data_IF_074574828844
#
_entry.id   IF_074574828844
#
_cell.length_a   1.000
_cell.length_b   1.000
_cell.length_c   1.000
_cell.angle_alpha   90.00
_cell.angle_beta   90.00
_cell.angle_gamma   90.00
#
_symmetry.space_group_name_H-M   'P 1'
#
loop_
_entity.id
_entity.type
_entity.pdbx_description
1 polymer ?
#
# COMPACT_ATOMS: atom_id res chain seq x y z
N UNK A 1 12.68 -7.77 4.40
CA UNK A 1 12.84 -8.56 2.84
C UNK A 1 11.65 -7.57 1.68
N UNK A 2 12.13 -7.46 0.35
CA UNK A 2 11.51 -7.91 -0.36
C UNK A 2 11.34 -7.83 -1.74
N UNK A 3 10.10 -8.14 -2.30
CA UNK A 3 10.23 -8.96 -3.91
C UNK A 3 9.44 -7.31 -4.73
N UNK A 4 9.82 -8.33 -5.76
CA UNK A 4 9.41 -7.32 -7.25
C UNK A 4 8.19 -8.47 -7.47
N UNK A 5 6.96 -7.74 -7.27
CA UNK A 5 6.12 -8.70 -8.33
C UNK A 5 6.04 -8.22 -9.99
N UNK A 6 5.32 -9.65 -9.69
CA UNK A 6 5.81 -9.94 -11.72
C UNK A 6 3.89 -9.99 -11.79
N UNK A 7 3.40 -8.91 -12.91
CA UNK A 7 2.07 -9.16 -12.70
C UNK A 7 1.47 -10.74 -13.66
N UNK A 8 2.11 -11.33 -14.31
CA UNK A 8 2.04 -12.49 -15.75
C UNK A 8 2.20 -13.04 -14.54
N UNK A 9 2.89 -13.62 -13.33
CA UNK A 9 3.05 -14.46 -12.58
C UNK A 9 2.54 -15.04 -11.15
N UNK A 10 2.26 -13.63 -10.76
CA UNK A 10 1.81 -13.31 -9.25
C UNK A 10 0.32 -13.27 -9.39
N UNK A 11 -0.25 -13.46 -8.06
CA UNK A 11 -1.46 -13.29 -8.22
C UNK A 11 -1.80 -12.58 -7.04
N UNK A 12 -1.13 -11.49 -6.81
CA UNK A 12 -1.29 -10.52 -5.86
C UNK A 12 -2.19 -9.25 -6.20
N UNK A 13 -3.48 -8.81 -6.00
CA UNK A 13 -4.33 -8.31 -6.48
C UNK A 13 -5.15 -7.72 -5.73
N UNK A 14 -5.17 -6.03 -5.24
CA UNK A 14 -6.54 -5.15 -3.79
C UNK A 14 -7.23 -5.11 -5.16
N UNK A 15 -8.54 -5.53 -4.92
CA UNK A 15 -9.99 -5.11 -5.42
C UNK A 15 -10.31 -3.25 -5.12
N UNK A 16 -10.35 -2.77 -5.79
CA UNK A 16 -10.40 -1.47 -5.98
C UNK A 16 -11.96 -1.22 -6.66
N UNK A 17 -13.07 0.00 -6.19
CA UNK A 17 -13.96 -0.01 -7.54
C UNK A 17 -13.66 1.29 -8.11
N UNK A 18 -13.91 1.13 -9.45
CA UNK A 18 -13.21 2.20 -10.55
C UNK A 18 -14.53 2.58 -11.06
N UNK A 19 -15.11 3.66 -10.37
CA UNK A 19 -16.26 4.42 -11.50
C UNK A 19 -16.40 4.86 -12.91
N UNK A 20 -15.09 5.06 -13.17
CA UNK A 20 -15.10 5.30 -15.10
C UNK A 20 -15.89 4.20 -15.63
N UNK A 21 -15.65 2.98 -15.05
CA UNK A 21 -16.10 1.72 -15.38
C UNK A 21 -17.06 1.03 -15.01
N UNK A 22 -17.70 1.60 -13.62
CA UNK A 22 -18.49 1.17 -12.89
C UNK A 22 -18.93 -0.43 -12.47
N UNK A 23 -17.29 -1.00 -12.14
CA UNK A 23 -17.02 -2.46 -11.84
C UNK A 23 -15.74 -2.24 -10.66
N UNK A 24 -15.52 -3.35 -9.93
CA UNK A 24 -14.34 -3.86 -9.49
C UNK A 24 -13.26 -3.87 -10.95
N UNK A 25 -12.62 -3.56 -9.98
CA UNK A 25 -10.71 -3.14 -10.92
C UNK A 25 -9.88 -4.22 -10.13
N UNK A 26 -8.45 -4.44 -10.48
CA UNK A 26 -7.70 -4.63 -9.36
C UNK A 26 -6.30 -3.53 -9.46
N UNK A 27 -5.97 -3.64 -8.63
CA UNK A 27 -4.89 -2.64 -8.40
C UNK A 27 -3.35 -4.19 -8.09
N UNK A 28 -2.30 -3.68 -8.83
CA UNK A 28 -1.58 -4.73 -9.37
C UNK A 28 -0.34 -3.63 -8.55
N UNK A 29 0.59 -3.66 -7.26
CA UNK A 29 1.40 -3.05 -6.83
C UNK A 29 2.82 -3.74 -7.20
N UNK A 30 3.49 -3.01 -7.84
CA UNK A 30 4.87 -3.07 -8.36
C UNK A 30 5.86 -4.02 -7.40
N UNK A 31 6.07 -3.43 -6.02
CA UNK A 31 6.63 -4.14 -5.06
C UNK A 31 5.90 -4.80 -3.42
N UNK A 32 6.54 -5.58 -2.81
CA UNK A 32 6.06 -6.35 -1.62
C UNK A 32 7.26 -6.08 -0.55
N UNK A 33 6.93 -5.24 0.43
CA UNK A 33 8.07 -5.56 1.77
C UNK A 33 7.49 -6.16 2.59
N UNK A 34 8.23 -7.48 3.24
CA UNK A 34 8.43 -8.12 4.43
C UNK A 34 8.74 -7.98 5.52
N UNK A 35 8.38 -7.22 6.25
CA UNK A 35 9.22 -6.68 7.73
C UNK A 35 8.33 -7.42 9.12
N UNK A 36 9.50 -7.85 9.62
CA UNK A 36 9.15 -8.21 10.80
C UNK A 36 9.83 -8.30 11.94
N UNK A 37 9.38 -7.82 12.87
CA UNK A 37 9.78 -7.42 14.49
C UNK A 37 9.44 -8.22 15.77
N UNK A 38 9.94 -9.74 15.69
CA UNK A 38 9.57 -10.60 16.49
C UNK A 38 8.25 -11.23 15.80
N UNK A 39 6.73 -10.79 16.85
CA UNK A 39 5.35 -11.78 16.06
C UNK A 39 4.82 -10.41 15.55
N UNK A 40 5.51 -9.53 14.97
CA UNK A 40 4.67 -8.26 14.41
C UNK A 40 5.21 -8.03 13.30
N UNK A 41 3.92 -9.05 11.69
CA UNK A 41 4.51 -8.41 10.41
C UNK A 41 4.00 -7.10 10.15
N UNK A 42 4.43 -6.77 8.93
CA UNK A 42 4.10 -5.65 8.34
C UNK A 42 4.55 -5.92 6.79
N UNK A 43 3.23 -6.37 5.94
CA UNK A 43 2.92 -6.29 4.58
C UNK A 43 3.20 -5.18 4.10
N UNK A 44 3.68 -4.39 3.18
CA UNK A 44 3.91 -3.04 2.55
C UNK A 44 3.78 -3.19 1.27
N UNK A 45 2.58 -3.20 0.19
CA UNK A 45 2.61 -2.64 -1.00
C UNK A 45 3.35 -1.49 -1.40
N UNK A 46 4.20 -1.33 -2.25
CA UNK A 46 4.78 -0.40 -2.28
C UNK A 46 4.85 -0.15 -4.47
N UNK A 47 4.35 0.99 -4.89
CA UNK A 47 4.08 1.36 -5.98
C UNK A 47 4.65 2.51 -6.69
N UNK A 48 5.89 2.71 -7.45
CA UNK A 48 5.92 3.73 -7.77
C UNK A 48 5.21 4.74 -9.04
N UNK A 49 5.33 5.79 -8.85
CA UNK A 49 4.52 6.84 -9.58
C UNK A 49 5.21 8.26 -9.41
N UNK A 50 5.02 8.92 -10.86
CA UNK A 50 5.46 9.91 -11.34
C UNK A 50 4.55 11.24 -10.95
N UNK A 51 3.45 11.38 -10.85
CA UNK A 51 2.60 12.06 -10.25
C UNK A 51 0.76 11.35 -9.71
N UNK A 52 0.32 11.94 -9.10
CA UNK A 52 -1.18 11.01 -8.92
C UNK A 52 -2.07 11.49 -9.47
N UNK A 53 -2.89 10.69 -10.16
CA UNK A 53 -3.85 10.54 -10.99
C UNK A 53 -5.22 10.30 -10.10
N UNK A 54 -6.20 10.30 -10.70
CA UNK A 54 -7.57 10.19 -9.87
C UNK A 54 -7.64 8.49 -9.80
N UNK A 55 -7.38 7.91 -10.59
CA UNK A 55 -6.93 6.33 -10.36
C UNK A 55 -6.30 6.07 -9.53
N UNK A 56 -5.14 6.64 -9.25
CA UNK A 56 -4.13 6.27 -7.96
C UNK A 56 -4.88 6.26 -6.56
N UNK A 57 -5.67 7.53 -6.54
CA UNK A 57 -6.65 7.48 -4.95
C UNK A 57 -7.91 6.29 -4.69
N UNK A 58 -7.96 6.32 -5.64
CA UNK A 58 -9.16 5.19 -6.17
C UNK A 58 -8.43 3.87 -5.46
N UNK A 59 -7.57 3.43 -6.37
CA UNK A 59 -6.55 2.71 -5.68
C UNK A 59 -6.32 2.45 -4.27
N UNK A 60 -5.88 3.03 -3.87
CA UNK A 60 -5.45 3.91 -2.44
C UNK A 60 -6.73 3.26 -1.58
N UNK A 61 -8.29 3.92 -1.94
CA UNK A 61 -9.50 3.98 -1.31
C UNK A 61 -9.76 2.19 -1.55
N UNK A 62 -9.40 1.79 -2.06
CA UNK A 62 -9.88 0.43 -2.15
C UNK A 62 -8.67 -0.77 -1.33
N UNK A 63 -7.56 -0.61 -1.21
CA UNK A 63 -6.43 -0.96 -0.02
C UNK A 63 -7.32 -0.13 1.62
N UNK A 64 -7.63 1.20 1.65
CA UNK A 64 -8.03 1.68 2.92
C UNK A 64 -9.30 1.04 3.42
N UNK A 65 -9.88 0.74 2.79
CA UNK A 65 -11.82 -0.33 2.72
C UNK A 65 -10.92 -1.65 3.29
N UNK A 66 -9.97 -2.64 2.94
CA UNK A 66 -9.48 -3.79 3.16
C UNK A 66 -9.08 -4.15 4.77
N UNK A 67 -8.21 -3.20 4.95
CA UNK A 67 -6.96 -2.95 5.86
C UNK A 67 -6.96 -1.68 6.39
N UNK A 68 -7.50 -0.97 6.59
CA UNK A 68 -7.95 0.45 7.83
C UNK A 68 -9.25 0.27 8.82
N UNK A 69 -8.78 0.56 9.70
CA UNK A 69 -10.09 1.07 11.03
C UNK A 69 -9.80 2.74 11.80
N UNK A 70 -10.42 3.34 10.96
CA UNK A 70 -10.40 4.37 11.65
C UNK A 70 -8.79 5.36 11.21
N UNK A 71 -8.71 4.98 10.19
CA UNK A 71 -7.69 5.64 9.32
C UNK A 71 -6.08 5.14 9.42
N UNK A 72 -6.22 4.08 10.87
CA UNK A 72 -4.63 3.23 10.91
C UNK A 72 -4.68 1.89 10.26
N UNK A 73 -3.60 0.96 10.32
CA UNK A 73 -3.70 -0.77 9.59
C UNK A 73 -4.39 -1.39 10.61
N UNK A 74 -5.28 -2.41 10.35
CA UNK A 74 -6.19 -2.93 10.96
C UNK A 74 -5.09 -4.27 11.19
N UNK A 75 -5.09 -5.01 12.50
CA UNK A 75 -4.20 -6.19 13.08
C UNK A 75 -5.21 -7.08 12.49
N UNK A 76 -4.06 -8.07 11.69
CA UNK A 76 -5.03 -9.51 11.41
C UNK A 76 -4.12 -10.31 12.46
N UNK A 77 -4.86 -11.32 13.33
CA UNK A 77 -4.36 -12.20 13.63
C UNK A 77 -4.13 -13.54 13.04
N UNK A 78 -2.92 -14.56 12.94
CA UNK A 78 -3.09 -15.42 11.77
C UNK A 78 -1.72 -16.25 12.95
N UNK A 79 -2.26 -17.36 12.96
CA UNK A 79 -0.86 -18.13 13.60
C UNK A 79 0.02 -18.13 14.95
N UNK A 80 -0.42 -16.95 15.64
CA UNK A 80 0.39 -16.53 16.57
C UNK A 80 0.91 -15.22 16.06
N UNK A 81 1.14 -14.72 14.97
CA UNK A 81 1.50 -13.65 14.44
C UNK A 81 0.38 -12.60 14.70
N UNK A 82 1.05 -11.11 14.29
CA UNK A 82 -0.03 -10.09 14.06
C UNK A 82 0.39 -9.60 13.43
N UNK A 83 -0.36 -9.41 11.70
CA UNK A 83 0.57 -8.54 10.63
C UNK A 83 -0.79 -7.72 10.61
N UNK A 84 -0.03 -6.30 9.88
CA UNK A 84 -0.59 -5.21 9.27
C UNK A 84 0.00 -5.52 7.64
N UNK A 85 -1.29 -4.89 7.00
CA UNK A 85 -0.98 -4.60 5.53
C UNK A 85 -1.10 -2.98 4.98
N UNK A 86 -0.39 -2.23 4.51
CA UNK A 86 0.27 -1.34 4.34
C UNK A 86 0.53 -0.97 2.75
N UNK A 87 0.19 0.48 1.82
CA UNK A 87 0.21 0.56 0.62
C UNK A 87 0.53 1.76 0.68
N UNK A 88 1.85 2.34 0.01
CA UNK A 88 2.82 3.45 -0.26
C UNK A 88 3.06 3.65 -2.23
N UNK A 89 2.64 4.56 -2.50
CA UNK A 89 3.42 5.07 -3.52
C UNK A 89 4.84 5.68 -3.56
N UNK A 90 5.76 5.21 -4.18
CA UNK A 90 6.97 5.65 -4.08
C UNK A 90 7.13 6.67 -5.60
N UNK A 91 7.92 8.20 -4.62
CA UNK A 91 8.15 9.20 -5.67
C UNK A 91 9.29 10.12 -4.79
N UNK A 92 10.94 9.92 -5.33
CA UNK A 92 11.94 10.83 -4.45
C UNK A 92 11.04 12.61 -4.35
N UNK A 93 9.94 13.02 -5.20
CA UNK A 93 9.97 14.21 -5.39
C UNK A 93 8.66 14.28 -4.88
N UNK A 94 8.16 13.75 -3.82
CA UNK A 94 6.59 13.61 -3.05
C UNK A 94 5.97 14.88 -2.69
N UNK A 95 6.64 15.49 -2.52
CA UNK A 95 5.63 17.16 -2.58
C UNK A 95 5.01 17.37 -3.57
N UNK A 96 4.19 17.10 -4.24
CA UNK A 96 3.44 17.08 -5.27
C UNK A 96 2.23 16.78 -4.93
N UNK A 97 2.07 15.86 -4.00
CA UNK A 97 0.60 15.65 -3.47
C UNK A 97 -0.17 16.05 -2.55
N UNK A 98 -1.49 16.15 -2.64
CA UNK A 98 -2.43 16.88 -1.74
C UNK A 98 -2.33 15.97 -0.54
N UNK A 99 -2.77 17.30 0.40
CA UNK A 99 -2.75 17.01 1.91
C UNK A 99 -2.95 15.59 2.67
N UNK A 100 -4.58 15.13 2.43
CA UNK A 100 -4.78 14.08 2.54
C UNK A 100 -4.54 12.87 2.03
N UNK A 101 -3.75 12.89 0.81
CA UNK A 101 -3.12 11.39 0.41
C UNK A 101 -1.49 11.59 0.26
N UNK A 102 -0.99 12.84 1.29
CA UNK A 102 0.41 12.68 1.37
C UNK A 102 0.94 11.70 2.50
N UNK A 103 -0.32 10.80 3.30
CA UNK A 103 -0.10 9.99 4.24
C UNK A 103 0.67 8.70 3.17
N UNK A 104 0.21 8.55 1.58
CA UNK A 104 0.12 7.45 1.59
C UNK A 104 1.81 7.21 0.32
N UNK A 105 2.30 8.81 0.57
CA UNK A 105 3.38 8.65 -0.21
C UNK A 105 4.84 8.76 0.25
N UNK A 106 6.01 8.18 -0.19
CA UNK A 106 7.38 8.22 0.15
C UNK A 106 8.21 8.80 -0.68
N UNK A 107 9.17 9.40 -0.36
CA UNK A 107 10.29 9.76 -1.15
C UNK A 107 11.60 8.77 -0.66
N UNK A 108 11.68 8.24 0.11
CA UNK A 108 12.93 7.31 0.70
C UNK A 108 12.13 6.27 1.02
N UNK A 109 13.15 4.48 1.33
CA UNK A 109 13.21 3.57 2.14
C UNK A 109 13.03 4.00 3.21
N UNK A 110 13.92 4.66 3.81
CA UNK A 110 13.96 5.12 5.46
C UNK A 110 12.54 5.94 5.89
N UNK A 111 11.85 6.72 4.86
CA UNK A 111 11.05 7.28 5.12
C UNK A 111 9.67 6.53 5.64
N UNK A 112 9.59 5.72 4.63
CA UNK A 112 8.71 4.56 4.59
C UNK A 112 9.03 3.29 5.47
N UNK A 113 10.27 3.20 5.92
CA UNK A 113 10.42 2.63 7.38
C UNK A 113 10.07 3.47 8.72
N UNK A 114 10.05 4.40 8.44
CA UNK A 114 9.63 5.35 10.08
C UNK A 114 7.69 5.38 9.83
N UNK A 115 7.26 5.44 8.73
CA UNK A 115 6.13 5.24 8.74
C UNK A 115 5.39 3.82 9.17
N UNK A 116 5.94 2.94 8.68
CA UNK A 116 5.25 1.14 9.49
C UNK A 116 5.98 1.08 10.48
N UNK A 117 6.85 1.26 11.04
CA UNK A 117 7.70 0.68 12.22
C UNK A 117 7.28 1.06 13.55
N UNK A 118 6.28 2.02 13.07
CA UNK A 118 5.68 3.21 14.79
C UNK A 118 5.66 2.66 15.74
#
# INVERSE_FOLDING_TARGET
MFSKIDESLDEVRIPYYNPEENRIAWFLPDFVFWLAKGRQYHIVFVDPKGMAHTRTYQKLDGYRHLFEVKDQPRRIAHEGVTATVQAFCYNRDAAQSDELHRRFWVGSVPELLQKVCT
#
